data_IF_511358809204
#
_entry.id   IF_511358809204
#
_cell.length_a   1.000
_cell.length_b   1.000
_cell.length_c   1.000
_cell.angle_alpha   90.00
_cell.angle_beta   90.00
_cell.angle_gamma   90.00
#
_symmetry.space_group_name_H-M   'P 1'
#
loop_
_entity.id
_entity.type
_entity.pdbx_description
1 polymer ?
#
# COMPACT_ATOMS: atom_id res chain seq x y z
N UNK A 1 21.71 13.13 -32.79
CA UNK A 1 22.01 13.09 -31.46
C UNK A 1 21.63 11.65 -30.63
N UNK A 2 22.52 11.03 -30.14
CA UNK A 2 22.43 9.73 -29.73
C UNK A 2 21.62 10.24 -28.37
N UNK A 3 20.54 9.56 -27.89
CA UNK A 3 19.58 9.58 -26.87
C UNK A 3 19.48 8.03 -26.11
N UNK A 4 20.20 7.86 -25.22
CA UNK A 4 20.30 6.59 -24.52
C UNK A 4 19.53 6.70 -22.62
N UNK A 5 19.07 5.70 -22.24
CA UNK A 5 18.79 5.89 -21.13
C UNK A 5 18.30 4.58 -20.77
N UNK A 6 18.52 5.14 -19.44
CA UNK A 6 18.73 3.62 -18.08
C UNK A 6 17.18 3.49 -17.88
N UNK A 7 16.32 2.43 -17.59
CA UNK A 7 15.24 1.92 -17.50
C UNK A 7 15.00 0.78 -16.26
N UNK A 8 14.56 0.92 -14.98
CA UNK A 8 14.67 -0.14 -13.85
C UNK A 8 13.34 0.08 -12.88
N UNK A 9 12.50 -0.69 -12.86
CA UNK A 9 10.97 -0.45 -12.15
C UNK A 9 11.09 -2.57 -11.69
N UNK A 10 11.56 -2.19 -10.53
CA UNK A 10 11.91 -3.71 -9.84
C UNK A 10 10.30 -3.98 -9.19
N UNK A 11 9.13 -3.45 -9.93
CA UNK A 11 7.76 -3.83 -9.02
C UNK A 11 7.47 -5.06 -10.08
N UNK A 12 7.43 -6.21 -9.35
CA UNK A 12 6.50 -7.47 -9.58
C UNK A 12 5.23 -7.26 -10.06
N UNK A 13 4.40 -7.67 -11.53
CA UNK A 13 3.14 -7.37 -11.97
C UNK A 13 2.85 -8.53 -12.30
N UNK A 14 1.84 -9.03 -12.06
CA UNK A 14 0.70 -9.83 -12.38
C UNK A 14 -0.20 -9.34 -13.13
N UNK A 15 -0.10 -9.61 -14.34
CA UNK A 15 -1.40 -8.74 -15.29
C UNK A 15 -2.56 -9.93 -15.65
N UNK A 16 -3.76 -9.75 -15.82
CA UNK A 16 -4.85 -10.82 -16.62
C UNK A 16 -5.83 -11.02 -15.99
N UNK A 17 -6.99 -11.14 -16.51
CA UNK A 17 -7.86 -11.58 -16.01
C UNK A 17 -7.78 -13.13 -14.80
N UNK A 18 -7.93 -12.91 -13.43
CA UNK A 18 -8.30 -14.29 -12.17
C UNK A 18 -7.07 -14.41 -11.89
N UNK A 19 -6.06 -13.40 -12.23
CA UNK A 19 -4.84 -12.75 -11.33
C UNK A 19 -4.78 -13.20 -10.13
N UNK A 20 -6.17 -12.63 -9.55
CA UNK A 20 -6.23 -11.93 -7.88
C UNK A 20 -6.00 -13.49 -7.38
N UNK A 21 -6.80 -14.56 -7.87
CA UNK A 21 -6.69 -15.93 -7.38
C UNK A 21 -4.98 -17.00 -7.30
N UNK A 22 -4.20 -16.08 -7.78
CA UNK A 22 -2.69 -16.98 -7.72
C UNK A 22 -2.02 -15.76 -6.86
N UNK A 23 -2.63 -14.88 -6.09
CA UNK A 23 -1.98 -14.06 -4.72
C UNK A 23 -1.85 -15.15 -3.93
N UNK A 24 -2.52 -16.00 -3.67
CA UNK A 24 -1.58 -16.85 -2.36
C UNK A 24 -0.87 -18.23 -2.81
N UNK A 25 -0.12 -18.19 -3.87
CA UNK A 25 0.75 -18.92 -4.40
C UNK A 25 1.97 -18.46 -4.55
N UNK A 26 1.68 -16.64 -4.49
CA UNK A 26 2.89 -16.23 -4.65
C UNK A 26 4.14 -16.10 -3.33
N UNK A 27 5.08 -15.88 -3.61
CA UNK A 27 5.64 -15.41 -1.89
C UNK A 27 5.26 -14.46 -1.33
N UNK A 28 4.97 -14.71 -0.05
CA UNK A 28 4.50 -13.15 0.59
C UNK A 28 5.57 -12.96 1.55
N UNK A 29 5.84 -11.17 1.78
CA UNK A 29 7.17 -10.30 2.00
C UNK A 29 7.12 -11.08 3.63
N UNK A 30 5.61 -10.99 4.59
CA UNK A 30 5.93 -11.27 6.08
C UNK A 30 4.59 -12.20 6.39
N UNK A 31 4.27 -12.11 7.07
CA UNK A 31 3.39 -12.88 8.28
C UNK A 31 2.09 -12.44 8.57
N UNK A 32 2.06 -11.09 8.43
CA UNK A 32 0.65 -10.52 8.93
C UNK A 32 0.61 -9.05 8.28
N UNK A 33 0.15 -9.05 7.36
CA UNK A 33 0.25 -7.67 6.74
C UNK A 33 -1.60 -7.05 7.23
N UNK A 34 -1.08 -5.55 7.39
CA UNK A 34 -2.21 -4.69 7.23
C UNK A 34 -2.93 -4.56 5.73
N UNK A 35 -4.22 -5.06 5.68
CA UNK A 35 -5.25 -5.12 4.31
C UNK A 35 -5.44 -3.43 4.66
N UNK A 36 -5.20 -2.61 4.04
CA UNK A 36 -5.13 -1.68 3.69
C UNK A 36 -6.48 -0.96 2.98
N UNK A 37 -7.33 -0.54 3.22
CA UNK A 37 -8.62 -0.01 2.30
C UNK A 37 -9.51 1.19 2.43
N UNK A 38 -10.01 1.53 1.70
CA UNK A 38 -11.45 2.66 1.53
C UNK A 38 -12.45 2.08 2.91
N UNK A 39 -14.00 2.29 3.03
CA UNK A 39 -15.09 1.54 3.55
C UNK A 39 -15.16 0.19 2.83
N UNK A 40 -13.97 -0.10 2.49
CA UNK A 40 -14.20 -1.45 1.12
C UNK A 40 -15.72 -2.00 0.03
N UNK A 41 -16.47 -1.26 0.49
CA UNK A 41 -17.69 -1.14 -0.12
C UNK A 41 -17.53 -1.77 -1.62
N UNK A 42 -16.89 -0.86 -2.57
CA UNK A 42 -16.12 -1.52 -3.77
C UNK A 42 -15.55 -3.00 -4.09
N UNK A 43 -14.78 -3.37 -3.11
CA UNK A 43 -13.96 -4.42 -3.56
C UNK A 43 -14.92 -5.43 -2.49
N UNK A 44 -15.84 -5.44 -1.66
CA UNK A 44 -16.99 -6.35 -1.52
C UNK A 44 -17.98 -6.44 -2.58
N UNK A 45 -18.42 -5.44 -3.18
CA UNK A 45 -19.12 -5.80 -4.65
C UNK A 45 -18.68 -6.33 -5.16
N UNK A 46 -17.57 -6.20 -6.09
CA UNK A 46 -16.70 -6.62 -6.70
C UNK A 46 -16.24 -8.30 -6.53
N UNK A 47 -16.40 -8.63 -5.44
CA UNK A 47 -15.82 -9.69 -4.76
C UNK A 47 -14.88 -9.77 -4.63
N UNK A 48 -13.66 -9.10 -4.92
CA UNK A 48 -12.15 -8.63 -4.81
C UNK A 48 -11.81 -8.86 -3.03
N UNK A 49 -12.46 -8.19 -2.09
CA UNK A 49 -12.32 -8.50 -0.59
C UNK A 49 -12.77 -10.02 -0.29
N UNK A 50 -13.50 -10.46 -0.61
CA UNK A 50 -13.31 -12.29 -0.14
C UNK A 50 -12.25 -12.90 -0.86
N UNK A 51 -11.95 -12.64 -2.12
CA UNK A 51 -10.64 -13.75 -3.04
C UNK A 51 -9.76 -12.74 -2.23
N UNK A 52 -9.16 -11.93 -1.92
CA UNK A 52 -8.06 -10.85 -0.87
C UNK A 52 -7.84 -12.17 -0.04
N UNK A 53 -8.82 -12.22 1.19
CA UNK A 53 -9.17 -12.44 2.16
C UNK A 53 -8.33 -13.94 2.02
N UNK A 54 -9.17 -14.84 1.16
CA UNK A 54 -9.21 -16.42 1.06
C UNK A 54 -7.48 -16.38 0.34
N UNK A 55 -7.37 -15.92 -0.72
CA UNK A 55 -6.14 -16.07 -1.39
C UNK A 55 -4.90 -15.72 0.00
N UNK A 56 -4.82 -14.81 0.89
CA UNK A 56 -4.01 -14.63 1.86
C UNK A 56 -4.10 -15.47 3.27
N UNK A 57 -5.07 -16.03 3.22
CA UNK A 57 -5.33 -17.42 4.12
C UNK A 57 -4.76 -18.47 3.96
N UNK A 58 -4.88 -18.47 2.38
CA UNK A 58 -3.99 -19.96 1.89
C UNK A 58 -2.63 -19.54 2.24
N UNK A 59 -1.99 -18.39 1.54
CA UNK A 59 -0.85 -18.43 1.77
C UNK A 59 0.04 -18.14 3.15
N UNK A 60 -1.22 -18.55 4.44
CA UNK A 60 -1.25 -18.50 5.96
C UNK A 60 -0.63 -17.56 6.26
N UNK A 61 -1.25 -16.23 5.98
CA UNK A 61 -1.01 -14.62 6.28
C UNK A 61 -2.28 -14.16 7.17
N UNK A 62 -1.75 -13.91 8.53
CA UNK A 62 -2.75 -12.94 9.24
C UNK A 62 -2.62 -11.69 8.65
N UNK A 63 -4.39 -11.46 9.17
CA UNK A 63 -4.37 -10.03 8.27
C UNK A 63 -5.22 -9.14 9.90
N UNK A 64 -4.78 -7.67 9.96
CA UNK A 64 -5.26 -6.91 10.62
C UNK A 64 -5.89 -5.49 9.43
N UNK A 65 -7.01 -5.47 9.48
CA UNK A 65 -7.85 -4.86 9.05
C UNK A 65 -7.92 -2.84 9.13
N UNK A 66 -7.73 -2.09 8.26
CA UNK A 66 -7.90 -0.98 8.09
C UNK A 66 -8.18 -0.28 7.08
N UNK A 67 -9.54 0.17 7.54
CA UNK A 67 -10.76 0.49 6.27
C UNK A 67 -11.09 1.66 5.88
N UNK A 68 -10.57 2.78 6.56
CA UNK A 68 -10.40 4.28 6.89
C UNK A 68 -9.95 5.17 5.65
N UNK A 69 -9.22 4.63 4.67
CA UNK A 69 -8.62 5.62 3.64
C UNK A 69 -9.88 6.38 2.66
N UNK A 70 -9.87 7.42 2.88
CA UNK A 70 -10.52 8.57 2.02
C UNK A 70 -9.83 8.79 0.82
N UNK A 71 -11.31 9.40 0.10
CA UNK A 71 -10.28 9.54 -1.36
C UNK A 71 -9.35 10.73 -1.09
N UNK A 72 -9.20 12.11 -0.23
CA UNK A 72 -8.10 12.59 -0.28
C UNK A 72 -7.27 12.22 1.45
N UNK A 73 -6.99 11.58 1.04
CA UNK A 73 -6.30 10.87 2.25
C UNK A 73 -5.13 12.12 3.00
N UNK A 74 -5.73 12.50 4.14
CA UNK A 74 -4.77 13.28 5.08
C UNK A 74 -4.14 12.54 5.65
N UNK A 75 -3.05 13.51 6.29
CA UNK A 75 -2.35 12.77 7.59
C UNK A 75 -2.63 12.16 8.48
N UNK A 76 -3.28 12.42 9.25
CA UNK A 76 -3.96 11.88 10.41
C UNK A 76 -4.47 10.63 10.37
N UNK A 77 -4.93 10.54 8.98
CA UNK A 77 -5.34 8.86 8.57
C UNK A 77 -4.19 8.49 8.32
N UNK A 78 -3.44 8.62 7.78
CA UNK A 78 -1.81 7.61 7.58
C UNK A 78 -1.54 7.48 9.05
N UNK A 79 -0.91 8.49 9.55
CA UNK A 79 -0.59 8.01 11.06
C UNK A 79 -1.03 7.15 11.76
N UNK A 80 -2.37 7.77 11.99
CA UNK A 80 -3.49 6.64 12.29
C UNK A 80 -3.14 4.70 11.46
N UNK A 81 -3.15 4.88 10.64
CA UNK A 81 -3.11 3.54 10.24
C UNK A 81 -1.44 3.10 10.04
N UNK A 82 -0.46 3.68 10.12
CA UNK A 82 0.68 3.68 10.26
C UNK A 82 0.66 2.96 12.32
N UNK A 83 0.39 3.60 12.82
CA UNK A 83 0.21 3.05 14.52
C UNK A 83 -0.52 2.35 14.56
N UNK A 84 -2.03 1.45 14.01
CA UNK A 84 -2.39 0.20 14.00
C UNK A 84 -1.52 -0.57 13.36
N UNK A 85 -1.18 -0.35 12.54
CA UNK A 85 0.10 -1.54 11.57
C UNK A 85 1.05 -1.44 12.93
N UNK A 86 1.75 -1.50 13.53
CA UNK A 86 2.58 -1.14 14.67
C UNK A 86 1.96 -2.08 15.77
N UNK A 87 0.98 -1.39 16.25
CA UNK A 87 0.29 -2.18 17.51
C UNK A 87 -0.42 -3.53 17.10
N UNK A 88 -0.76 -3.70 16.00
CA UNK A 88 -1.18 -5.34 15.31
C UNK A 88 -0.02 -6.07 15.41
N UNK A 89 0.99 -5.58 15.05
CA UNK A 89 2.47 -6.11 14.55
C UNK A 89 2.72 -6.72 13.15
N UNK A 90 2.08 -5.94 12.55
CA UNK A 90 1.84 -6.03 10.99
C UNK A 90 3.59 -5.83 10.59
N UNK A 91 4.05 -6.75 9.59
CA UNK A 91 5.19 -6.76 9.11
C UNK A 91 4.91 -6.68 7.60
N UNK A 92 3.76 -6.57 6.70
CA UNK A 92 3.78 -5.85 5.26
C UNK A 92 2.48 -5.45 5.22
N UNK A 93 1.87 -4.68 4.03
CA UNK A 93 0.65 -3.88 3.95
C UNK A 93 -0.08 -4.81 2.31
N UNK A 94 -1.01 -5.16 2.81
CA UNK A 94 -1.64 -5.06 1.10
C UNK A 94 -2.68 -4.16 0.93
N UNK A 95 -2.76 -3.54 0.21
CA UNK A 95 -3.09 -2.26 -0.26
C UNK A 95 -4.87 -2.66 -1.45
N UNK A 96 -5.77 -2.85 -0.90
CA UNK A 96 -6.87 -3.04 -2.01
C UNK A 96 -7.84 -2.10 -2.00
N UNK A 97 -7.89 -1.10 -3.31
CA UNK A 97 -8.49 -0.24 -3.53
C UNK A 97 -8.04 0.69 -5.06
N UNK A 98 -8.29 2.27 -4.91
CA UNK A 98 -7.64 2.47 -6.39
C UNK A 98 -7.06 3.49 -5.90
N UNK A 99 -6.07 4.43 -6.65
CA UNK A 99 -5.27 5.38 -6.39
C UNK A 99 -5.35 5.73 -4.63
N UNK A 100 -5.93 6.17 -4.13
CA UNK A 100 -6.37 7.35 -2.99
C UNK A 100 -5.46 5.83 -2.01
N UNK A 101 -6.08 4.86 -2.38
CA UNK A 101 -5.66 3.50 -0.92
C UNK A 101 -4.31 2.88 -1.10
N UNK A 102 -3.66 3.17 -2.40
CA UNK A 102 -2.18 2.68 -3.10
C UNK A 102 -1.05 3.80 -2.78
N UNK A 103 -1.09 5.05 -2.97
CA UNK A 103 -0.82 6.13 -2.35
C UNK A 103 -0.43 5.91 -0.85
N UNK A 104 -1.74 6.07 -0.51
CA UNK A 104 -1.63 5.71 1.41
C UNK A 104 -1.00 4.45 1.50
N UNK A 105 -1.01 3.50 0.88
CA UNK A 105 -0.20 2.31 1.67
C UNK A 105 1.44 2.92 1.21
N UNK A 106 2.21 3.77 0.95
CA UNK A 106 3.01 4.41 0.83
C UNK A 106 3.41 5.05 2.00
N UNK A 107 2.93 6.08 2.39
CA UNK A 107 2.97 6.39 3.62
C UNK A 107 3.09 5.96 4.69
N UNK A 108 1.96 5.05 4.94
CA UNK A 108 1.96 4.14 5.57
C UNK A 108 2.94 3.47 6.21
N UNK A 109 3.63 2.79 5.17
CA UNK A 109 4.55 1.80 4.77
C UNK A 109 5.96 2.51 5.74
N UNK A 110 5.95 3.66 5.14
CA UNK A 110 7.13 4.56 5.55
C UNK A 110 7.04 5.13 7.28
N UNK A 111 5.85 5.30 7.63
CA UNK A 111 5.96 5.59 9.18
C UNK A 111 5.52 4.71 10.12
N UNK A 112 4.91 3.74 9.65
CA UNK A 112 4.81 2.32 10.15
C UNK A 112 6.32 1.77 10.37
N UNK A 113 7.52 1.75 9.73
CA UNK A 113 8.82 1.89 10.59
C UNK A 113 9.71 2.69 10.90
N UNK A 114 9.29 4.13 10.82
CA UNK A 114 9.76 5.39 11.17
C UNK A 114 9.33 5.98 12.33
N UNK A 115 9.85 6.78 12.93
CA UNK A 115 9.71 7.74 14.15
C UNK A 115 8.63 9.24 13.55
N UNK A 116 8.69 9.88 14.04
CA UNK A 116 7.76 10.78 13.78
C UNK A 116 7.16 11.13 12.73
N UNK A 117 7.00 12.30 12.31
CA UNK A 117 6.11 13.13 11.42
C UNK A 117 5.45 12.58 10.07
N UNK A 118 4.64 12.60 9.71
CA UNK A 118 4.74 12.32 8.04
C UNK A 118 5.08 13.50 7.26
N UNK A 119 5.02 14.48 7.86
CA UNK A 119 5.52 16.44 6.61
C UNK A 119 7.34 16.10 6.91
N UNK A 120 7.73 15.67 8.39
CA UNK A 120 9.12 15.05 8.11
C UNK A 120 9.44 14.76 6.81
N UNK A 121 8.97 13.60 6.20
CA UNK A 121 9.49 13.00 5.25
C UNK A 121 9.30 13.55 4.04
N UNK A 122 8.05 13.89 3.73
CA UNK A 122 7.71 14.54 2.32
C UNK A 122 8.35 15.23 2.01
N UNK A 123 8.58 15.51 0.65
CA UNK A 123 9.60 15.88 -0.56
C UNK A 123 8.88 16.97 -0.97
N UNK A 124 7.57 17.50 -0.80
CA UNK A 124 7.14 18.85 -1.56
C UNK A 124 6.01 19.39 -0.70
N UNK A 125 5.82 20.59 -0.61
CA UNK A 125 4.84 21.25 0.19
C UNK A 125 5.81 21.45 1.26
N UNK A 126 4.85 21.85 2.23
CA UNK A 126 5.13 22.03 3.57
C UNK A 126 6.16 21.03 3.80
N UNK A 127 6.33 20.01 3.53
CA UNK A 127 7.15 18.97 3.76
C UNK A 127 8.65 19.13 3.93
N UNK A 128 9.32 18.47 4.78
CA UNK A 128 11.12 18.70 5.32
C UNK A 128 12.21 17.75 4.27
N UNK A 129 11.34 16.81 3.90
CA UNK A 129 12.19 15.98 2.44
C UNK A 129 13.60 15.19 3.89
N UNK A 130 13.26 14.77 4.95
CA UNK A 130 14.14 13.95 5.67
C UNK A 130 14.19 13.04 4.83
N UNK A 131 15.43 12.28 4.68
CA UNK A 131 15.57 10.42 4.31
C UNK A 131 15.03 9.84 5.58
N UNK A 132 14.33 8.41 5.37
CA UNK A 132 13.84 7.26 6.46
C UNK A 132 15.38 7.36 6.38
N UNK A 133 15.01 6.90 7.96
CA UNK A 133 16.00 5.99 9.00
C UNK A 133 16.10 4.58 8.40
N UNK A 134 14.81 3.71 8.73
CA UNK A 134 14.31 2.26 8.06
C UNK A 134 13.48 2.48 7.05
N UNK A 135 13.86 1.55 5.76
CA UNK A 135 12.95 1.17 4.84
C UNK A 135 11.58 1.23 5.54
N UNK A 136 10.59 1.44 4.65
CA UNK A 136 9.29 1.32 4.65
C UNK A 136 8.90 -0.08 4.27
N UNK A 137 7.54 -0.80 5.29
CA UNK A 137 7.26 -1.65 5.28
C UNK A 137 6.78 -2.41 3.90
N UNK A 138 7.69 -3.62 3.26
CA UNK A 138 7.14 -4.06 2.06
C UNK A 138 5.02 -3.77 1.46
N UNK A 139 5.02 -3.96 0.44
CA UNK A 139 3.85 -3.55 -0.02
C UNK A 139 3.49 -4.49 -1.30
N UNK A 140 2.10 -5.20 -1.24
CA UNK A 140 1.10 -5.71 -2.22
C UNK A 140 0.21 -5.04 -2.33
N UNK A 141 0.12 -4.50 -3.84
CA UNK A 141 -0.77 -3.39 -4.19
C UNK A 141 -1.85 -4.57 -5.31
N UNK A 142 -3.42 -4.61 -4.88
CA UNK A 142 -4.69 -5.04 -5.56
C UNK A 142 -5.27 -3.69 -6.16
N UNK A 143 -4.75 -3.42 -7.22
CA UNK A 143 -5.69 -2.46 -7.63
C UNK A 143 -6.91 -3.09 -8.43
N UNK A 144 -8.11 -1.83 -8.29
CA UNK A 144 -9.26 -1.53 -8.56
C UNK A 144 -9.95 -0.82 -9.42
N UNK A 145 -8.81 0.23 -9.76
CA UNK A 145 -9.01 0.93 -10.83
C UNK A 145 -8.23 1.17 -11.87
N UNK A 146 -8.10 1.33 -13.13
CA UNK A 146 -7.28 1.60 -13.84
C UNK A 146 -7.33 3.26 -14.04
N UNK A 147 -6.13 4.06 -13.44
CA UNK A 147 -6.13 5.93 -13.47
C UNK A 147 -4.69 6.00 -13.01
N UNK A 148 -4.16 6.18 -11.63
CA UNK A 148 -2.66 6.82 -11.24
C UNK A 148 -1.73 6.02 -11.88
N UNK A 149 -1.69 4.51 -11.95
CA UNK A 149 -0.23 3.89 -11.94
C UNK A 149 0.66 3.94 -10.74
N UNK A 150 -0.20 4.16 -9.53
CA UNK A 150 0.42 4.01 -8.64
C UNK A 150 0.70 2.20 -7.82
N UNK A 151 0.58 1.38 -8.82
CA UNK A 151 0.73 0.17 -8.26
C UNK A 151 1.63 -0.52 -8.86
N UNK A 152 2.45 0.71 -9.73
CA UNK A 152 3.79 0.09 -10.34
C UNK A 152 4.80 1.44 -9.79
N UNK A 153 4.77 2.26 -8.83
CA UNK A 153 5.45 3.29 -8.79
C UNK A 153 5.73 3.54 -6.65
N UNK A 154 6.70 4.20 -6.59
CA UNK A 154 6.86 4.01 -4.91
C UNK A 154 6.57 5.97 -4.55
N UNK A 155 5.57 6.55 -4.84
CA UNK A 155 5.50 8.03 -4.85
C UNK A 155 3.54 7.21 -4.53
N UNK A 156 3.34 8.51 -3.03
CA UNK A 156 1.79 8.51 -2.89
C UNK A 156 1.88 10.35 -2.74
N UNK A 157 0.53 10.66 -3.21
CA UNK A 157 0.37 12.31 -3.30
C UNK A 157 -1.03 11.92 -2.03
N UNK A 158 -0.67 12.83 -1.22
CA UNK A 158 -1.40 13.81 -0.37
C UNK A 158 -2.14 15.38 0.08
N UNK A 159 -3.07 15.14 0.34
CA UNK A 159 -3.23 17.16 0.22
C UNK A 159 -2.49 17.47 1.62
N UNK A 160 -2.13 18.61 1.91
CA UNK A 160 -1.74 19.73 2.74
C UNK A 160 -2.84 19.22 4.10
#
# INVERSE_FOLDING_TARGET
>A
MEMNFDFNNPTHILFGRGKLDELGSQQMPGKKALLLMSNGRSAKISGAYDRTVAQLKKASVEIAEFAKVMENPVKDMIMEGAAFARENGCDFIVALGGGAVLDSSVAVAAMAANDGDLWDYVYGGTGKGKPLANPGLPIVTITLTAGTGSEINQWGEYPE
#
